data_IF_788859468919
#
_entry.id   IF_788859468919
#
_cell.length_a   1.000
_cell.length_b   1.000
_cell.length_c   1.000
_cell.angle_alpha   90.00
_cell.angle_beta   90.00
_cell.angle_gamma   90.00
#
_symmetry.space_group_name_H-M   'P 1'
#
loop_
_entity.id
_entity.type
_entity.pdbx_description
1 polymer ?
#
# COMPACT_ATOMS: atom_id res chain seq x y z
N UNK A 1 3.14 1.87 12.04
CA UNK A 1 3.93 2.17 10.78
C UNK A 1 4.65 0.78 10.22
N UNK A 2 3.71 1.32 8.51
CA UNK A 2 3.85 0.31 7.59
C UNK A 2 5.55 0.55 6.79
N UNK A 3 6.47 -0.64 6.90
CA UNK A 3 7.45 -0.51 6.22
C UNK A 3 6.89 -0.61 4.54
N UNK A 4 7.25 -0.16 3.70
CA UNK A 4 7.12 0.27 2.09
C UNK A 4 8.54 0.29 1.50
N UNK A 5 8.42 -0.23 0.23
CA UNK A 5 9.67 -0.50 -0.71
C UNK A 5 8.76 0.02 -2.08
N UNK A 6 10.11 0.81 -2.31
CA UNK A 6 9.64 1.77 -3.67
C UNK A 6 9.28 0.62 -4.96
N UNK A 7 8.58 0.15 -5.80
CA UNK A 7 8.06 -1.19 -6.71
C UNK A 7 8.42 -0.86 -8.16
N UNK A 8 9.20 -1.97 -8.69
CA UNK A 8 9.08 -1.96 -9.56
C UNK A 8 8.23 -1.86 -10.97
N UNK A 9 7.47 -1.21 -11.73
CA UNK A 9 7.00 -1.05 -12.41
C UNK A 9 6.79 -2.26 -13.84
N UNK A 10 8.16 -2.73 -13.80
CA UNK A 10 8.17 -3.25 -15.13
C UNK A 10 7.58 -5.35 -14.52
N UNK A 11 7.61 -5.33 -13.04
CA UNK A 11 7.00 -6.02 -12.78
C UNK A 11 5.90 -6.69 -12.42
N UNK A 12 5.26 -7.85 -13.06
CA UNK A 12 3.71 -7.85 -13.13
C UNK A 12 2.95 -7.65 -11.47
N UNK A 13 1.73 -7.44 -11.30
CA UNK A 13 1.42 -7.10 -9.47
C UNK A 13 1.27 -9.06 -9.25
N UNK A 14 0.54 -9.31 -10.43
CA UNK A 14 0.18 -10.82 -10.18
C UNK A 14 1.48 -11.98 -9.56
N UNK A 15 2.29 -11.59 -9.77
CA UNK A 15 4.25 -12.06 -9.19
C UNK A 15 4.28 -11.57 -7.73
N UNK A 16 3.68 -10.59 -7.63
CA UNK A 16 3.92 -9.77 -6.34
C UNK A 16 3.36 -10.36 -5.77
N UNK A 17 1.89 -10.78 -5.83
CA UNK A 17 1.03 -11.08 -4.34
C UNK A 17 1.33 -12.26 -4.50
N UNK A 18 1.67 -13.69 -5.64
CA UNK A 18 2.17 -14.74 -5.25
C UNK A 18 2.95 -14.41 -3.96
N UNK A 19 4.00 -13.19 -4.28
CA UNK A 19 4.77 -13.32 -3.06
C UNK A 19 4.84 -12.94 -1.94
N UNK A 20 3.41 -12.74 -1.38
CA UNK A 20 2.85 -11.85 0.23
C UNK A 20 2.87 -10.78 -0.35
N UNK A 21 3.15 -9.69 -1.54
CA UNK A 21 3.30 -8.30 -1.49
C UNK A 21 1.81 -7.82 -1.96
N UNK A 22 1.39 -6.86 -1.27
CA UNK A 22 0.20 -5.59 -1.72
C UNK A 22 0.94 -4.09 -2.35
N UNK A 23 0.54 -4.41 -4.01
CA UNK A 23 0.95 -3.49 -4.41
C UNK A 23 -0.18 -1.94 -4.29
N UNK A 24 0.58 -0.81 -4.08
CA UNK A 24 -0.21 0.28 -3.70
C UNK A 24 0.34 1.36 -4.72
N UNK A 25 -0.04 2.25 -4.00
CA UNK A 25 0.55 4.28 -4.78
C UNK A 25 0.36 4.95 -3.77
N UNK A 26 1.14 5.82 -3.68
CA UNK A 26 1.84 7.02 -2.55
C UNK A 26 1.41 8.47 -3.94
N UNK A 27 0.29 8.56 -3.27
CA UNK A 27 0.71 10.51 -4.15
C UNK A 27 0.98 11.39 -3.24
N UNK A 28 2.39 12.25 -3.60
CA UNK A 28 2.92 12.94 -2.67
C UNK A 28 2.09 14.42 -2.96
N UNK A 29 2.12 15.20 -1.92
CA UNK A 29 2.00 16.72 -1.93
C UNK A 29 2.46 17.58 -2.89
N UNK A 30 3.40 17.07 -3.60
CA UNK A 30 4.39 18.29 -5.13
C UNK A 30 3.48 17.36 -6.55
N UNK A 31 2.82 16.30 -6.01
CA UNK A 31 1.37 15.77 -7.29
C UNK A 31 2.53 14.23 -7.88
N UNK A 32 3.62 14.43 -7.37
CA UNK A 32 4.42 13.02 -7.83
C UNK A 32 3.65 11.70 -7.38
N UNK A 33 3.66 10.77 -7.94
CA UNK A 33 3.01 9.12 -7.88
C UNK A 33 3.56 8.33 -7.92
N UNK A 34 4.13 7.44 -6.25
CA UNK A 34 4.84 6.50 -6.47
C UNK A 34 4.60 5.45 -5.98
N UNK A 35 4.74 4.46 -7.49
CA UNK A 35 4.16 3.44 -6.57
C UNK A 35 5.27 2.32 -5.53
N UNK A 36 4.86 1.76 -4.96
CA UNK A 36 5.09 1.02 -3.54
C UNK A 36 4.81 -0.64 -3.60
N UNK A 37 5.55 -0.96 -3.00
CA UNK A 37 4.69 -2.55 -2.72
C UNK A 37 4.99 -3.05 -0.68
N UNK A 38 3.92 -3.43 -0.11
CA UNK A 38 3.40 -3.59 1.02
C UNK A 38 3.37 -4.64 1.25
N UNK A 39 3.79 -5.49 2.69
CA UNK A 39 3.50 -6.87 3.29
C UNK A 39 1.76 -6.87 3.16
N UNK A 40 1.50 -7.91 2.68
CA UNK A 40 -0.21 -7.79 2.44
C UNK A 40 -0.54 -8.61 3.34
N UNK A 41 0.20 -9.32 4.39
CA UNK A 41 -0.89 -9.68 5.74
C UNK A 41 -0.50 -8.34 6.73
N UNK A 42 0.53 -7.41 6.50
CA UNK A 42 0.62 -6.43 7.47
C UNK A 42 -0.15 -5.32 7.14
N UNK A 43 -0.53 -5.26 5.80
CA UNK A 43 -1.30 -4.36 4.98
C UNK A 43 -2.98 -4.71 6.06
N UNK A 44 -3.82 -6.15 5.20
CA UNK A 44 -5.01 -6.65 6.05
C UNK A 44 -4.72 -6.48 7.55
N UNK A 45 -3.83 -6.88 8.34
CA UNK A 45 -3.94 -6.73 9.21
C UNK A 45 -4.15 -5.24 10.29
N UNK A 46 -3.62 -4.26 9.76
CA UNK A 46 -3.41 -2.74 9.65
C UNK A 46 -5.27 -1.99 9.08
N UNK A 47 -5.60 -3.02 8.20
CA UNK A 47 -7.15 -2.69 7.72
C UNK A 47 -8.37 -2.59 8.59
N UNK A 48 -7.83 -4.41 8.86
CA UNK A 48 -9.00 -5.12 10.03
C UNK A 48 -9.09 -3.99 11.44
N UNK A 49 -8.03 -3.35 11.80
CA UNK A 49 -7.88 -2.75 13.20
C UNK A 49 -8.50 -1.62 12.81
N UNK A 50 -8.03 -0.52 11.78
CA UNK A 50 -8.19 0.64 11.88
C UNK A 50 -9.39 1.68 10.82
N UNK A 51 -9.59 0.15 9.65
CA UNK A 51 -10.98 0.34 8.58
C UNK A 51 -10.03 1.15 7.57
N UNK A 52 -10.61 1.17 6.19
CA UNK A 52 -10.83 1.50 4.76
C UNK A 52 -10.20 2.69 4.78
N UNK A 53 -10.75 3.73 5.56
CA UNK A 53 -10.31 4.90 5.51
C UNK A 53 -10.12 5.95 6.26
N UNK A 54 -8.72 5.09 7.19
CA UNK A 54 -7.76 5.59 7.77
C UNK A 54 -6.99 6.14 7.55
N UNK A 55 -5.91 7.13 8.72
CA UNK A 55 -4.52 7.04 8.10
C UNK A 55 -3.24 5.72 7.91
N UNK A 56 -2.51 5.84 7.44
CA UNK A 56 -1.19 4.99 7.49
C UNK A 56 -0.03 5.65 7.43
N UNK A 57 0.69 5.73 8.78
CA UNK A 57 2.40 5.95 8.59
C UNK A 57 2.75 4.61 7.60
N UNK A 58 3.59 5.40 6.62
CA UNK A 58 4.56 4.69 5.84
C UNK A 58 5.83 4.86 5.99
N UNK A 59 6.85 3.92 6.25
CA UNK A 59 8.15 4.34 5.94
C UNK A 59 8.74 3.94 4.53
N UNK A 60 9.35 4.52 3.89
CA UNK A 60 9.58 4.41 2.65
C UNK A 60 11.64 4.83 2.30
N UNK A 61 12.39 3.50 2.81
CA UNK A 61 13.67 3.84 2.89
C UNK A 61 13.66 4.59 4.45
N UNK A 62 14.39 5.57 4.39
CA UNK A 62 14.64 6.27 5.23
C UNK A 62 13.18 7.44 5.53
N UNK A 63 12.91 7.84 5.05
CA UNK A 63 11.83 8.57 5.30
C UNK A 63 10.46 8.14 5.57
N UNK A 64 9.79 8.69 6.43
CA UNK A 64 8.74 8.58 7.01
C UNK A 64 6.97 9.92 6.75
N UNK A 65 5.91 9.12 6.03
CA UNK A 65 5.36 9.58 5.06
C UNK A 65 3.88 9.05 5.61
N UNK A 66 3.15 10.12 6.14
CA UNK A 66 2.10 10.18 7.20
C UNK A 66 0.65 10.27 5.45
N UNK A 67 0.08 9.52 5.44
CA UNK A 67 -0.60 9.26 4.18
C UNK A 67 -2.07 8.23 4.94
N UNK A 68 -3.32 9.54 3.80
CA UNK A 68 -4.60 8.79 4.00
C UNK A 68 -4.79 7.90 3.25
N UNK A 69 -5.85 7.01 3.46
CA UNK A 69 -6.16 5.71 2.37
C UNK A 69 -7.21 5.89 1.67
N UNK A 70 -7.07 6.21 0.69
CA UNK A 70 -7.64 6.96 -0.67
C UNK A 70 -8.97 5.71 -1.03
N UNK A 71 -8.58 4.52 -1.23
CA UNK A 71 -9.19 3.40 -2.05
C UNK A 71 -8.35 2.11 -1.09
N UNK A 72 -8.83 1.17 -1.10
CA UNK A 72 -8.66 -0.31 -0.72
C UNK A 72 -9.00 -1.26 -1.91
N UNK A 73 -8.53 -1.78 -3.20
CA UNK A 73 -8.78 -2.90 -3.68
C UNK A 73 -8.85 -4.08 -3.25
N UNK A 74 -9.43 -5.35 -3.37
CA UNK A 74 -9.64 -6.69 -2.59
C UNK A 74 -9.52 -7.77 -3.67
N UNK A 75 -9.58 -8.61 -3.60
CA UNK A 75 -9.57 -10.08 -4.44
C UNK A 75 -10.94 -10.20 -3.46
N UNK A 76 -11.70 -10.51 -4.98
CA UNK A 76 -13.20 -10.96 -4.52
C UNK A 76 -13.11 -12.14 -4.13
N UNK A 77 -12.65 -13.24 -4.34
CA UNK A 77 -12.64 -14.60 -3.88
C UNK A 77 -11.53 -14.88 -2.50
N UNK A 78 -10.64 -14.32 -2.62
CA UNK A 78 -9.74 -14.29 -1.52
C UNK A 78 -9.39 -13.69 -0.73
N UNK A 79 -10.76 -12.48 -0.99
CA UNK A 79 -10.55 -11.15 0.04
C UNK A 79 -9.09 -10.73 0.81
N UNK A 80 -7.98 -10.75 0.02
CA UNK A 80 -6.80 -10.16 0.12
C UNK A 80 -7.01 -8.66 -0.42
N UNK A 81 -6.36 -7.67 0.14
CA UNK A 81 -5.60 -6.57 -0.54
C UNK A 81 -5.12 -6.83 -1.73
N UNK A 82 -5.52 -6.64 -2.36
CA UNK A 82 -4.20 -6.72 -3.95
C UNK A 82 -3.75 -5.13 -4.32
N UNK A 83 -4.23 -3.75 -4.08
CA UNK A 83 -3.80 -2.57 -3.90
C UNK A 83 -4.50 -1.49 -3.23
N UNK A 84 -4.04 -0.56 -3.11
CA UNK A 84 -3.60 0.61 -1.97
C UNK A 84 -3.46 1.92 -2.41
N UNK A 85 -4.53 2.70 -2.95
CA UNK A 85 -4.11 4.14 -3.08
C UNK A 85 -3.82 4.87 -1.63
N UNK A 86 -2.53 5.32 -1.49
CA UNK A 86 -2.34 6.32 -0.65
C UNK A 86 -2.28 7.83 -1.03
N UNK A 87 -2.05 9.21 0.00
CA UNK A 87 -2.41 9.97 -0.19
C UNK A 87 -1.91 10.55 0.70
N UNK A 88 -0.19 11.48 0.72
CA UNK A 88 0.47 12.10 1.84
C UNK A 88 -0.46 13.04 1.91
N UNK A 89 -0.97 13.67 3.78
CA UNK A 89 -1.49 14.66 3.90
C UNK A 89 -0.30 15.71 3.96
#
# INVERSE_FOLDING_TARGET
>A
MLDALMRDTKIKPKKLRRKGYTTGTVRRKNGDVIPVILTGRVVDSYLAIHGDHSWMDIKLGDEEINTEIVNVYRDVLMHNTIDIDLKEK
#
